data_IF_743481113001
#
_entry.id   IF_743481113001
#
_cell.length_a   1.000
_cell.length_b   1.000
_cell.length_c   1.000
_cell.angle_alpha   90.00
_cell.angle_beta   90.00
_cell.angle_gamma   90.00
#
_symmetry.space_group_name_H-M   'P 1'
#
loop_
_entity.id
_entity.type
_entity.pdbx_description
1 polymer ?
#
# COMPACT_ATOMS: atom_id res chain seq x y z
N UNK A 1 -7.77 -9.77 -13.53
CA UNK A 1 -5.94 -9.52 -13.12
C UNK A 1 -5.14 -11.42 -13.62
N UNK A 2 -5.81 -11.82 -14.42
CA UNK A 2 -5.48 -12.98 -15.49
C UNK A 2 -4.95 -13.93 -14.03
N UNK A 3 -5.27 -14.10 -13.19
CA UNK A 3 -4.95 -14.92 -12.33
C UNK A 3 -5.34 -16.61 -12.62
N UNK A 4 -4.90 -17.91 -12.75
CA UNK A 4 -6.01 -18.91 -13.40
C UNK A 4 -6.85 -19.54 -12.21
N UNK A 5 -7.84 -20.04 -12.74
CA UNK A 5 -8.82 -20.32 -11.52
C UNK A 5 -8.46 -21.64 -10.30
N UNK A 6 -7.49 -22.53 -11.15
CA UNK A 6 -6.89 -23.86 -9.87
C UNK A 6 -6.30 -23.15 -9.07
N UNK A 7 -5.32 -21.69 -9.30
CA UNK A 7 -4.72 -21.02 -8.37
C UNK A 7 -5.66 -19.84 -7.30
N UNK A 8 -6.28 -19.92 -8.07
CA UNK A 8 -6.99 -19.08 -6.91
C UNK A 8 -8.04 -20.08 -5.89
N UNK A 9 -8.32 -21.21 -6.70
CA UNK A 9 -9.25 -22.46 -5.69
C UNK A 9 -8.31 -23.14 -4.71
N UNK A 10 -6.54 -22.77 -5.13
CA UNK A 10 -5.88 -23.24 -3.66
C UNK A 10 -5.88 -22.57 -3.14
N UNK A 11 -5.61 -21.45 -3.20
CA UNK A 11 -5.61 -20.04 -1.93
C UNK A 11 -6.74 -20.33 -1.41
N UNK A 12 -7.79 -20.41 -2.14
CA UNK A 12 -9.65 -20.04 -1.00
C UNK A 12 -9.50 -21.49 -0.32
N UNK A 13 -8.71 -22.47 -0.62
CA UNK A 13 -9.06 -23.72 -0.04
C UNK A 13 -7.72 -23.76 1.38
N UNK A 14 -6.71 -23.00 1.08
CA UNK A 14 -5.54 -23.28 2.00
C UNK A 14 -5.86 -21.80 3.23
N UNK A 15 -6.79 -20.83 2.75
CA UNK A 15 -7.23 -20.03 3.91
C UNK A 15 -8.81 -19.71 4.37
N UNK A 16 -9.54 -20.58 3.79
CA UNK A 16 -10.60 -21.24 4.51
C UNK A 16 -10.23 -22.00 5.39
N UNK A 17 -11.43 -21.61 6.31
CA UNK A 17 -11.63 -22.22 8.05
C UNK A 17 -10.18 -22.46 8.93
N UNK A 18 -9.45 -21.31 8.48
CA UNK A 18 -8.01 -20.87 9.42
C UNK A 18 -8.59 -20.99 10.98
N UNK A 19 -8.20 -21.25 11.64
CA UNK A 19 -8.06 -21.05 13.36
C UNK A 19 -6.92 -20.75 14.17
N UNK A 20 -6.69 -19.73 15.13
CA UNK A 20 -5.67 -19.16 15.41
C UNK A 20 -6.06 -19.47 16.90
N UNK A 21 -4.98 -19.47 18.36
CA UNK A 21 -4.57 -19.88 19.39
C UNK A 21 -3.76 -19.01 20.08
N UNK A 22 -3.75 -17.58 20.84
CA UNK A 22 -2.81 -17.07 21.18
C UNK A 22 -2.48 -17.96 22.68
N UNK A 23 -0.91 -17.96 22.48
CA UNK A 23 -0.01 -17.97 24.02
C UNK A 23 0.28 -16.85 24.62
N UNK A 24 -0.48 -16.49 26.12
CA UNK A 24 0.00 -15.24 26.85
C UNK A 24 0.31 -15.74 28.17
N UNK A 25 0.80 -15.28 28.84
CA UNK A 25 1.66 -15.70 30.10
C UNK A 25 1.03 -16.28 31.08
N UNK A 26 0.14 -16.11 30.93
CA UNK A 26 -1.10 -16.60 31.51
C UNK A 26 -2.15 -18.25 30.88
N UNK A 27 -1.64 -18.60 30.13
CA UNK A 27 -2.21 -19.50 29.35
C UNK A 27 -2.33 -19.51 27.80
N UNK A 28 -3.30 -19.96 27.14
CA UNK A 28 -3.60 -20.42 25.93
C UNK A 28 -5.00 -19.72 25.57
N UNK A 29 -5.50 -19.06 24.60
CA UNK A 29 -7.28 -18.85 24.44
C UNK A 29 -7.48 -20.17 23.85
N UNK A 30 -8.46 -19.64 24.12
CA UNK A 30 -9.78 -20.71 23.02
C UNK A 30 -9.76 -20.42 21.30
N UNK A 31 -9.33 -21.66 20.68
CA UNK A 31 -9.63 -21.38 19.28
C UNK A 31 -10.41 -20.61 18.59
N UNK A 32 -9.91 -19.38 17.83
CA UNK A 32 -10.87 -18.83 17.18
C UNK A 32 -10.24 -18.78 15.90
N UNK A 33 -12.04 -18.65 14.56
CA UNK A 33 -11.43 -18.54 13.53
C UNK A 33 -10.94 -17.38 12.83
N UNK A 34 -9.99 -17.29 11.83
CA UNK A 34 -9.30 -16.44 11.42
C UNK A 34 -10.20 -16.11 9.97
N UNK A 35 -10.37 -14.42 10.08
CA UNK A 35 -11.69 -14.38 8.93
C UNK A 35 -11.28 -13.89 8.04
N UNK A 36 -10.02 -13.02 7.58
CA UNK A 36 -9.66 -12.16 6.67
C UNK A 36 -8.51 -11.62 6.89
N UNK A 37 -7.23 -12.29 7.04
CA UNK A 37 -6.20 -12.11 7.32
C UNK A 37 -5.14 -13.13 6.74
N UNK A 38 -4.00 -12.25 5.91
CA UNK A 38 -3.33 -12.80 5.82
C UNK A 38 -2.03 -13.77 6.46
N UNK A 39 -1.44 -14.65 6.39
CA UNK A 39 -0.22 -14.99 7.93
C UNK A 39 0.95 -14.33 7.55
N UNK A 40 0.72 -13.43 8.84
CA UNK A 40 2.21 -13.16 8.87
C UNK A 40 3.56 -14.65 8.76
N UNK A 41 4.52 -13.90 7.94
CA UNK A 41 5.54 -15.12 8.16
C UNK A 41 5.51 -15.90 6.85
N UNK A 42 4.00 -16.06 6.51
CA UNK A 42 3.83 -17.13 4.94
C UNK A 42 4.85 -16.66 3.83
N UNK A 43 5.12 -17.68 3.07
CA UNK A 43 5.72 -16.93 1.88
C UNK A 43 5.00 -16.72 1.14
N UNK A 44 3.63 -17.21 0.97
CA UNK A 44 2.76 -16.00 -0.44
C UNK A 44 2.07 -14.85 0.22
N UNK A 45 2.40 -13.99 1.74
CA UNK A 45 1.31 -13.15 1.85
C UNK A 45 2.00 -12.23 1.32
N UNK A 46 3.34 -11.92 0.88
CA UNK A 46 4.33 -10.65 0.28
C UNK A 46 3.32 -10.45 -1.33
N UNK A 47 3.46 -12.28 -1.67
CA UNK A 47 3.17 -12.27 -3.36
C UNK A 47 1.60 -11.59 -3.70
N UNK A 48 0.85 -11.81 -2.10
CA UNK A 48 -0.95 -11.73 -2.01
C UNK A 48 -1.37 -10.30 -2.23
N UNK A 49 -0.47 -9.95 -0.88
CA UNK A 49 -0.20 -8.25 -0.98
C UNK A 49 -0.09 -7.58 -2.00
N UNK A 50 1.13 -7.84 -2.76
CA UNK A 50 1.53 -7.02 -4.09
C UNK A 50 0.38 -7.24 -5.10
N UNK A 51 -0.62 -8.21 -5.21
CA UNK A 51 -1.60 -8.35 -5.97
C UNK A 51 -2.87 -7.24 -5.75
N UNK A 52 -2.91 -7.63 -4.22
CA UNK A 52 -3.71 -6.41 -3.53
C UNK A 52 -3.76 -5.10 -4.38
N UNK A 53 -2.45 -4.58 -4.08
CA UNK A 53 -1.75 -3.18 -4.25
C UNK A 53 -1.72 -3.31 -5.49
N UNK A 54 -1.56 -3.98 -6.65
CA UNK A 54 -1.71 -3.97 -7.81
C UNK A 54 -2.75 -3.75 -8.33
N UNK A 55 -4.05 -4.21 -7.87
CA UNK A 55 -5.47 -4.31 -8.06
C UNK A 55 -5.53 -3.01 -7.80
N UNK A 56 -5.56 -2.36 -6.40
CA UNK A 56 -5.65 -0.69 -6.29
C UNK A 56 -5.14 -0.13 -7.54
N UNK A 57 -4.15 -0.31 -7.37
CA UNK A 57 -3.30 1.01 -8.32
C UNK A 57 -3.67 0.78 -9.65
N UNK A 58 -4.16 -0.25 -10.17
CA UNK A 58 -5.00 -0.65 -11.54
C UNK A 58 -6.02 0.35 -11.63
N UNK A 59 -6.81 0.26 -10.54
CA UNK A 59 -8.27 0.81 -10.88
C UNK A 59 -7.74 2.45 -10.06
N UNK A 60 -7.15 3.11 -10.07
CA UNK A 60 -6.50 4.44 -9.80
C UNK A 60 -6.11 4.76 -10.85
N UNK A 61 -5.32 4.21 -11.34
CA UNK A 61 -4.21 4.60 -12.45
C UNK A 61 -5.35 5.03 -14.24
N UNK A 62 -6.42 4.18 -14.33
CA UNK A 62 -7.56 4.22 -14.85
C UNK A 62 -8.15 5.37 -14.96
N UNK A 63 -8.50 6.36 -14.63
CA UNK A 63 -8.89 7.96 -14.49
C UNK A 63 -7.82 9.08 -14.90
N UNK A 64 -6.06 8.44 -15.01
CA UNK A 64 -5.62 9.60 -15.05
C UNK A 64 -4.42 9.28 -15.84
N UNK A 65 -4.53 9.23 -17.56
CA UNK A 65 -4.18 9.08 -18.72
C UNK A 65 -2.34 10.16 -18.20
N UNK A 66 -2.62 11.38 -17.48
CA UNK A 66 -1.48 12.01 -17.51
C UNK A 66 -0.27 12.00 -16.05
N UNK A 67 -0.89 11.82 -15.05
CA UNK A 67 -0.13 12.19 -13.49
C UNK A 67 1.29 11.07 -13.85
N UNK A 68 2.13 11.74 -12.99
CA UNK A 68 3.18 10.87 -13.26
C UNK A 68 4.37 11.86 -13.08
N UNK A 69 5.84 11.35 -12.88
CA UNK A 69 7.06 11.49 -13.34
C UNK A 69 8.13 11.05 -14.48
N UNK A 70 8.52 11.72 -15.27
CA UNK A 70 9.25 11.23 -16.31
C UNK A 70 10.47 10.91 -15.89
N UNK A 71 10.71 9.42 -15.78
CA UNK A 71 12.22 8.72 -15.55
C UNK A 71 12.28 8.23 -16.43
N UNK A 72 13.72 8.40 -16.99
CA UNK A 72 14.44 8.24 -18.27
C UNK A 72 13.52 7.70 -19.23
N UNK A 73 12.82 9.38 -19.68
CA UNK A 73 11.68 9.06 -20.71
C UNK A 73 10.51 8.13 -20.44
N UNK A 74 10.31 7.46 -19.15
CA UNK A 74 9.23 6.61 -18.78
C UNK A 74 8.35 7.45 -18.29
N UNK A 75 7.04 7.34 -17.85
CA UNK A 75 5.94 8.45 -17.06
C UNK A 75 6.18 7.18 -15.99
N UNK A 76 6.31 7.57 -14.58
CA UNK A 76 5.95 6.69 -13.74
C UNK A 76 5.17 7.41 -12.66
N UNK A 77 4.49 6.77 -11.85
CA UNK A 77 3.20 7.24 -11.29
C UNK A 77 3.26 6.92 -9.51
N UNK A 78 4.15 5.49 -9.54
CA UNK A 78 4.63 4.38 -8.12
C UNK A 78 5.79 3.77 -8.61
N UNK A 79 6.24 3.70 -7.51
CA UNK A 79 7.52 3.04 -6.83
C UNK A 79 6.98 1.91 -5.87
N UNK A 80 7.34 0.26 -6.21
CA UNK A 80 6.91 -0.38 -5.11
C UNK A 80 8.44 -1.48 -5.28
N UNK A 81 8.43 -1.05 -3.07
CA UNK A 81 9.45 -2.06 -2.60
C UNK A 81 8.69 -2.75 -1.38
N UNK A 82 8.61 -4.36 -1.30
CA UNK A 82 7.46 -5.17 -0.41
C UNK A 82 6.18 -4.31 -0.28
N UNK A 83 6.03 -3.66 0.86
CA UNK A 83 4.51 -3.25 1.55
C UNK A 83 4.68 -1.91 1.50
N UNK A 84 5.83 -0.79 0.64
CA UNK A 84 5.81 0.31 0.79
C UNK A 84 5.52 0.51 -0.76
N UNK A 85 4.45 1.78 -0.82
CA UNK A 85 4.45 2.18 -1.83
C UNK A 85 4.42 3.54 -2.00
N UNK A 86 5.43 4.52 -2.95
CA UNK A 86 5.78 5.64 -2.86
C UNK A 86 4.83 5.90 -4.47
N UNK A 87 3.76 6.90 -4.04
CA UNK A 87 3.36 7.71 -5.09
C UNK A 87 4.16 8.98 -5.91
N UNK A 88 4.10 9.20 -7.19
CA UNK A 88 4.58 10.70 -7.64
C UNK A 88 3.94 11.20 -8.54
N UNK A 89 4.16 12.36 -8.63
CA UNK A 89 3.73 13.62 -9.42
C UNK A 89 4.31 14.73 -9.37
N UNK A 90 4.39 15.22 -10.57
CA UNK A 90 4.64 16.59 -10.52
C UNK A 90 4.38 18.27 -9.60
N UNK A 91 2.47 18.08 -9.56
CA UNK A 91 2.00 18.94 -8.33
C UNK A 91 1.48 18.38 -7.73
N UNK A 92 1.29 19.21 -6.71
CA UNK A 92 0.75 19.30 -5.13
C UNK A 92 -0.63 18.26 -5.51
N UNK A 93 -1.20 19.25 -6.06
CA UNK A 93 -2.71 18.55 -6.39
C UNK A 93 -3.22 17.16 -6.77
N UNK A 94 -2.30 17.35 -7.75
CA UNK A 94 -2.35 15.62 -8.34
C UNK A 94 -1.73 14.68 -7.36
N UNK A 95 -0.62 15.13 -6.90
CA UNK A 95 -0.28 14.06 -5.41
C UNK A 95 -1.58 13.54 -4.49
N UNK A 96 -2.08 14.89 -3.75
CA UNK A 96 -2.98 14.61 -3.28
C UNK A 96 -4.11 13.86 -3.86
N UNK A 97 -4.57 14.22 -4.96
CA UNK A 97 -6.03 13.63 -6.09
C UNK A 97 -5.53 12.19 -5.88
N UNK A 98 -4.62 11.27 -6.22
CA UNK A 98 -3.92 9.93 -6.46
C UNK A 98 -3.86 9.43 -5.02
N UNK A 99 -3.46 10.17 -3.96
CA UNK A 99 -3.35 9.71 -2.48
C UNK A 99 -4.80 9.40 -2.58
N UNK A 100 -5.85 10.09 -2.37
CA UNK A 100 -7.00 9.94 -1.69
C UNK A 100 -7.76 8.83 -2.88
N UNK A 101 -7.51 8.94 -3.90
CA UNK A 101 -7.75 7.69 -4.60
C UNK A 101 -7.63 6.63 -4.26
N UNK A 102 -6.34 6.32 -3.96
CA UNK A 102 -5.35 5.00 -3.50
C UNK A 102 -6.04 4.89 -2.24
N UNK A 103 -6.62 5.19 -1.40
CA UNK A 103 -7.19 5.56 0.13
C UNK A 103 -8.96 4.70 0.06
N UNK A 104 -9.29 5.82 -1.13
CA UNK A 104 -10.87 5.27 -1.55
C UNK A 104 -10.43 3.67 -1.64
N UNK A 105 -9.80 3.16 -2.77
CA UNK A 105 -9.78 1.80 -3.40
C UNK A 105 -9.34 1.19 -2.23
N UNK A 106 -8.29 1.23 -1.43
CA UNK A 106 -8.09 0.62 -0.31
C UNK A 106 -8.89 0.37 0.48
N UNK A 107 -9.77 1.04 0.74
CA UNK A 107 -11.16 1.11 1.96
C UNK A 107 -12.13 -0.16 1.29
N UNK A 108 -12.32 0.15 -0.09
CA UNK A 108 -13.64 -0.65 -0.68
C UNK A 108 -12.76 -2.34 -0.36
N UNK A 109 -11.57 -2.61 -0.47
CA UNK A 109 -10.98 -3.53 -0.10
C UNK A 109 -10.87 -4.01 1.35
N UNK A 110 -11.19 -3.27 2.37
CA UNK A 110 -10.83 -3.47 3.93
C UNK A 110 -9.65 -3.06 4.13
N UNK A 111 -8.69 -2.71 3.54
CA UNK A 111 -7.06 -2.40 3.85
C UNK A 111 -7.36 -0.40 4.70
N UNK A 112 -6.57 -0.26 5.51
CA UNK A 112 -6.80 1.05 5.66
C UNK A 112 -5.15 2.01 5.51
N UNK A 113 -5.42 3.06 5.14
CA UNK A 113 -3.77 3.84 5.18
C UNK A 113 -2.97 4.20 6.38
N UNK A 114 -1.91 3.68 6.49
CA UNK A 114 -1.73 4.29 7.40
C UNK A 114 -0.65 5.72 7.42
N UNK A 115 -1.54 6.35 8.08
CA UNK A 115 -1.24 8.24 8.10
C UNK A 115 0.09 8.33 8.82
N UNK A 116 0.10 7.95 10.03
CA UNK A 116 1.49 7.69 10.52
C UNK A 116 2.80 7.76 10.06
N UNK A 117 2.55 6.38 9.19
CA UNK A 117 3.91 5.68 8.49
C UNK A 117 3.83 6.33 7.47
N UNK A 118 2.58 7.40 6.51
CA UNK A 118 2.90 7.68 5.31
C UNK A 118 3.81 9.26 5.15
N UNK A 119 4.55 9.76 4.29
CA UNK A 119 5.33 10.39 4.43
C UNK A 119 5.17 11.07 3.32
N UNK A 120 5.49 12.50 3.42
CA UNK A 120 5.28 13.25 1.73
C UNK A 120 6.94 13.88 1.84
N UNK A 121 7.64 13.96 0.50
CA UNK A 121 8.70 14.56 -0.25
C UNK A 121 8.59 15.69 -1.15
N UNK A 122 8.86 16.56 -1.03
CA UNK A 122 8.99 17.73 -2.14
C UNK A 122 10.25 18.29 -2.16
N UNK A 123 10.55 18.70 -3.93
CA UNK A 123 11.47 19.95 -3.91
C UNK A 123 11.17 20.99 -3.73
N UNK A 124 9.99 21.93 -3.17
CA UNK A 124 9.35 23.04 -2.81
C UNK A 124 8.65 22.88 -1.45
N UNK A 125 8.82 24.05 -1.32
CA UNK A 125 7.45 24.51 -0.30
C UNK A 125 6.20 23.56 -0.34
N UNK A 126 5.65 22.80 0.56
CA UNK A 126 4.54 22.53 0.76
C UNK A 126 3.40 22.53 2.09
N UNK A 127 2.29 22.86 1.40
CA UNK A 127 1.43 22.76 2.55
C UNK A 127 1.48 21.73 3.43
N UNK A 128 1.07 21.76 4.72
CA UNK A 128 0.72 21.05 5.88
C UNK A 128 -0.87 19.98 4.88
N UNK A 129 -0.43 18.52 5.05
CA UNK A 129 -1.99 17.71 4.15
C UNK A 129 -2.10 17.26 5.84
N UNK A 130 -3.80 17.20 5.60
CA UNK A 130 -4.65 16.24 6.67
C UNK A 130 -5.15 15.38 5.98
N UNK A 131 -5.09 14.20 6.76
CA UNK A 131 -5.81 13.25 6.36
C UNK A 131 -6.57 12.33 7.17
N UNK A 132 -8.02 12.07 7.28
CA UNK A 132 -9.13 11.97 8.45
C UNK A 132 -8.62 12.91 9.87
N UNK A 133 -7.91 14.01 9.64
CA UNK A 133 -8.33 14.57 10.82
C UNK A 133 -6.17 14.74 11.07
N UNK A 134 -5.92 13.85 10.89
CA UNK A 134 -4.33 13.68 11.14
C UNK A 134 -3.45 14.43 9.70
N UNK A 135 -2.33 14.83 10.59
CA UNK A 135 -1.06 15.62 10.23
C UNK A 135 -0.25 14.31 9.23
N UNK A 136 0.07 14.78 7.89
CA UNK A 136 0.97 13.95 7.38
C UNK A 136 2.54 14.76 7.39
N UNK A 137 3.17 13.50 7.82
CA UNK A 137 4.84 14.79 8.05
C UNK A 137 5.53 14.52 6.81
N UNK A 138 5.80 15.51 6.70
CA UNK A 138 6.87 15.79 5.53
C UNK A 138 8.49 15.79 5.68
N UNK A 139 8.88 14.93 4.95
CA UNK A 139 10.55 15.21 4.45
C UNK A 139 11.08 15.17 4.06
N UNK A 140 12.54 15.32 4.21
CA UNK A 140 13.41 16.02 2.45
C UNK A 140 13.69 14.33 2.10
N UNK A 141 13.83 13.32 2.85
CA UNK A 141 14.42 11.70 2.66
C UNK A 141 13.42 11.11 2.77
N UNK A 142 13.72 9.97 1.72
CA UNK A 142 12.55 8.95 1.73
C UNK A 142 13.64 7.91 1.93
N UNK A 143 13.66 6.74 3.01
CA UNK A 143 14.36 5.28 2.33
C UNK A 143 13.28 4.21 1.98
N UNK A 144 13.57 4.01 0.81
CA UNK A 144 12.47 2.81 0.16
C UNK A 144 13.85 1.62 0.25
N UNK A 145 13.30 0.58 1.11
CA UNK A 145 13.86 -0.64 1.22
C UNK A 145 15.97 -0.21 1.76
N UNK A 146 16.58 -0.50 0.55
CA UNK A 146 18.04 -0.04 0.36
C UNK A 146 18.22 0.90 -0.19
N UNK A 147 17.17 1.86 -0.66
CA UNK A 147 17.74 3.12 -1.37
C UNK A 147 17.02 4.27 -0.58
N UNK A 148 18.50 4.99 -0.70
CA UNK A 148 17.72 6.26 -0.20
C UNK A 148 17.42 7.43 -1.20
N UNK A 149 16.39 7.82 -1.07
CA UNK A 149 16.36 9.17 -2.24
C UNK A 149 16.08 10.17 -1.84
N UNK A 150 16.82 10.90 -2.19
CA UNK A 150 16.98 12.59 -1.35
C UNK A 150 15.91 13.72 -2.72
N UNK A 151 15.65 14.79 -2.13
CA UNK A 151 14.94 15.73 -2.50
C UNK A 151 16.19 16.86 -3.08
N UNK A 152 16.72 16.66 -4.33
CA UNK A 152 17.48 17.82 -4.92
C UNK A 152 16.07 19.01 -4.61
N UNK A 153 16.94 20.35 -4.13
CA UNK A 153 16.71 21.99 -4.16
C UNK A 153 17.35 22.17 -5.84
#
# INVERSE_FOLDING_TARGET
MGIPDHLTCLLRNGYAGQEATVRTGHGTTDWFQIGKVVHQSCILSPCLFNLYTEYILQNVSLDEAQAGIKIAGRNSKNLRYENDITLMAEMEEELKSLLMKVKEESEKVNLKLNIQKTKIMASGPITSWQIDGETVETVRDIILGVLQIHCRR
#
